data_IF_320591552901
#
_entry.id   IF_320591552901
#
_cell.length_a   1.000
_cell.length_b   1.000
_cell.length_c   1.000
_cell.angle_alpha   90.00
_cell.angle_beta   90.00
_cell.angle_gamma   90.00
#
_symmetry.space_group_name_H-M   'P 1'
#
loop_
_entity.id
_entity.type
_entity.pdbx_description
1 polymer ?
#
# COMPACT_ATOMS: atom_id res chain seq x y z
N UNK A 1 4.90 -4.81 -8.75
CA UNK A 1 6.12 -4.06 -9.08
C UNK A 1 6.45 -3.58 -10.89
N UNK A 2 6.44 -2.40 -11.02
CA UNK A 2 6.93 -1.99 -12.42
C UNK A 2 8.45 -1.85 -12.60
N UNK A 3 8.70 -3.32 -13.02
CA UNK A 3 10.20 -3.47 -13.41
C UNK A 3 11.13 -2.79 -12.60
N UNK A 4 11.02 -2.67 -10.62
CA UNK A 4 11.58 -2.51 -10.00
C UNK A 4 12.18 -3.70 -9.18
N UNK A 5 12.67 -3.60 -7.90
CA UNK A 5 12.87 -4.51 -6.68
C UNK A 5 11.70 -4.29 -5.96
N UNK A 6 11.27 -3.23 -5.29
CA UNK A 6 10.25 -2.62 -4.84
C UNK A 6 9.47 -1.61 -5.34
N UNK A 7 8.32 -1.24 -5.19
CA UNK A 7 7.10 -0.54 -5.52
C UNK A 7 7.80 1.16 -4.70
N UNK A 8 7.60 1.99 -5.79
CA UNK A 8 7.90 3.56 -5.82
C UNK A 8 7.00 4.29 -5.61
N UNK A 9 6.23 3.85 -5.76
CA UNK A 9 4.71 4.79 -5.56
C UNK A 9 4.62 5.38 -4.36
N UNK A 10 4.01 6.64 -4.00
CA UNK A 10 3.69 7.33 -2.21
C UNK A 10 1.92 6.41 -2.19
N UNK A 11 1.65 5.92 -1.27
CA UNK A 11 0.23 5.40 -0.90
C UNK A 11 -0.07 6.37 0.00
N UNK A 12 -1.52 6.34 0.20
CA UNK A 12 -2.20 7.31 0.99
C UNK A 12 -3.56 6.69 1.34
N UNK A 13 -3.91 5.69 2.31
CA UNK A 13 -5.50 5.26 2.01
C UNK A 13 -5.96 4.99 3.25
N UNK A 14 -7.23 4.32 3.22
CA UNK A 14 -7.89 3.29 4.40
C UNK A 14 -7.80 2.62 3.84
N UNK A 15 -7.71 1.21 5.31
CA UNK A 15 -8.22 -0.14 5.24
C UNK A 15 -9.37 -0.71 5.50
N UNK A 16 -10.25 -1.46 4.53
CA UNK A 16 -11.60 -1.18 4.66
C UNK A 16 -11.82 -3.01 5.48
N UNK A 17 -10.86 -3.46 4.66
CA UNK A 17 -11.05 -5.20 5.19
C UNK A 17 -9.22 -5.49 4.90
N UNK A 18 -9.28 -7.01 5.98
CA UNK A 18 -7.97 -7.63 5.93
C UNK A 18 -6.86 -7.07 6.30
N UNK A 19 -5.54 -7.53 6.34
CA UNK A 19 -4.31 -7.27 7.13
C UNK A 19 -3.15 -6.83 5.75
N UNK A 20 -2.77 -6.26 5.79
CA UNK A 20 -1.16 -5.87 4.93
C UNK A 20 0.33 -5.77 6.21
N UNK A 21 0.77 -6.76 5.67
CA UNK A 21 2.45 -6.34 6.43
C UNK A 21 3.33 -5.26 5.26
N UNK A 22 3.57 -4.46 5.27
CA UNK A 22 4.60 -3.35 4.81
C UNK A 22 6.15 -3.71 5.17
N UNK A 23 6.79 -3.87 4.20
CA UNK A 23 8.07 -4.02 4.72
C UNK A 23 9.01 -2.93 3.33
N UNK A 24 9.67 -1.88 4.07
CA UNK A 24 10.43 -0.98 3.46
C UNK A 24 12.12 -1.32 3.12
N UNK A 25 12.39 -0.98 2.22
CA UNK A 25 14.28 -1.26 1.95
C UNK A 25 14.97 -0.96 2.80
N UNK A 26 14.53 -0.02 4.16
CA UNK A 26 15.04 0.62 5.25
C UNK A 26 15.50 -0.82 6.46
N UNK A 27 14.42 -1.84 6.04
CA UNK A 27 14.58 -3.08 6.91
C UNK A 27 12.93 -3.02 8.02
N UNK A 28 12.65 -1.90 7.87
CA UNK A 28 11.52 -1.32 8.94
C UNK A 28 10.40 -2.01 8.28
N UNK A 29 9.34 -2.53 9.40
CA UNK A 29 7.90 -3.24 8.87
C UNK A 29 6.97 -2.71 9.88
N UNK A 30 5.83 -2.56 9.03
CA UNK A 30 4.24 -1.76 9.71
C UNK A 30 3.32 -2.79 9.10
N UNK A 31 2.50 -3.31 10.22
CA UNK A 31 1.18 -3.53 9.73
C UNK A 31 -0.21 -2.75 9.69
N UNK A 32 -1.17 -3.05 8.44
CA UNK A 32 -2.13 -2.32 8.27
C UNK A 32 -3.14 -3.42 8.57
N UNK A 33 -4.42 -2.83 9.13
CA UNK A 33 -5.31 -3.43 9.52
C UNK A 33 -6.68 -2.99 9.32
N UNK A 34 -7.89 -3.72 9.40
CA UNK A 34 -9.40 -3.25 8.37
C UNK A 34 -9.20 -1.89 10.13
N UNK A 35 -9.86 -0.47 9.47
CA UNK A 35 -10.29 0.55 10.32
C UNK A 35 -8.89 1.23 10.48
N UNK A 36 -7.72 1.02 9.88
CA UNK A 36 -6.57 2.01 9.63
C UNK A 36 -6.66 2.95 8.70
N UNK A 37 -5.60 3.96 8.94
CA UNK A 37 -5.24 4.75 7.79
C UNK A 37 -3.69 4.61 7.73
N UNK A 38 -3.60 4.96 6.35
CA UNK A 38 -2.34 4.71 6.49
C UNK A 38 -1.48 5.56 5.06
N UNK A 39 0.17 5.66 5.37
CA UNK A 39 0.79 6.17 4.33
C UNK A 39 2.00 5.32 4.72
N UNK A 40 2.45 4.64 2.91
CA UNK A 40 2.97 3.90 2.83
C UNK A 40 4.32 4.69 1.75
N UNK A 41 5.30 5.32 2.06
CA UNK A 41 6.50 6.22 1.36
C UNK A 41 7.08 4.73 0.34
N UNK A 42 7.61 5.51 -0.64
CA UNK A 42 8.24 4.65 -1.92
C UNK A 42 9.67 4.05 -1.25
N UNK A 43 9.97 3.12 -1.87
CA UNK A 43 11.00 1.61 -1.65
C UNK A 43 10.15 0.75 -0.43
N UNK A 44 9.45 0.28 -1.07
CA UNK A 44 8.75 -0.85 -0.13
C UNK A 44 8.02 -2.20 -0.49
N UNK A 45 7.96 -2.99 -0.32
CA UNK A 45 7.16 -4.63 -0.30
C UNK A 45 5.84 -4.50 0.28
N UNK A 46 4.62 -5.17 -0.09
CA UNK A 46 3.80 -5.47 0.65
C UNK A 46 3.19 -7.17 0.34
N UNK A 47 2.85 -7.46 1.58
CA UNK A 47 2.03 -8.64 1.59
C UNK A 47 0.83 -8.61 2.12
N UNK A 48 -0.21 -9.65 1.81
CA UNK A 48 -1.51 -9.97 2.24
C UNK A 48 -0.74 -10.81 4.10
N UNK A 49 -2.07 -10.51 5.32
CA UNK A 49 -1.24 -11.87 6.21
C UNK A 49 -2.68 -12.40 6.29
N UNK A 50 -2.69 -13.90 6.11
CA UNK A 50 -4.25 -14.64 6.59
C UNK A 50 -4.85 -14.78 5.24
N UNK A 51 -5.76 -15.55 5.38
CA UNK A 51 -6.83 -15.69 4.43
C UNK A 51 -7.62 -14.41 3.56
N UNK A 52 -7.67 -13.91 4.51
CA UNK A 52 -8.45 -12.35 4.19
C UNK A 52 -8.26 -11.75 3.06
N UNK A 53 -8.98 -11.29 2.01
CA UNK A 53 -7.94 -10.20 1.21
C UNK A 53 -7.96 -8.93 1.72
N UNK A 54 -6.72 -8.34 1.71
CA UNK A 54 -6.80 -6.54 2.18
C UNK A 54 -7.49 -5.68 0.77
N UNK A 55 -8.48 -5.07 1.55
CA UNK A 55 -9.34 -4.26 0.68
C UNK A 55 -8.83 -2.90 1.39
N UNK A 56 -8.23 -1.95 0.88
CA UNK A 56 -7.56 -0.17 0.44
C UNK A 56 -8.98 0.57 -0.40
N UNK A 57 -8.62 1.54 0.81
CA UNK A 57 -9.13 2.78 -0.54
C UNK A 57 -8.06 3.72 -0.48
N UNK A 58 -7.85 4.19 -2.04
CA UNK A 58 -6.46 4.69 -2.14
C UNK A 58 -6.89 6.40 -2.80
N UNK A 59 -6.33 7.77 -1.68
CA UNK A 59 -6.53 9.03 -1.83
C UNK A 59 -5.71 9.17 -3.03
N UNK A 60 -4.52 8.40 -2.52
CA UNK A 60 -3.04 8.78 -3.71
C UNK A 60 -2.63 7.61 -3.93
N UNK A 61 -1.70 7.35 -5.18
CA UNK A 61 -1.95 5.59 -5.60
C UNK A 61 -0.87 5.98 -6.93
N UNK A 62 -0.37 4.97 -7.54
CA UNK A 62 0.09 4.80 -9.11
C UNK A 62 -1.22 5.11 -9.66
N UNK A 63 -2.00 5.21 -9.73
CA UNK A 63 -3.40 5.28 -10.39
C UNK A 63 -3.50 6.97 -10.71
N UNK A 64 -3.12 7.15 -11.62
CA UNK A 64 -3.61 8.67 -11.97
C UNK A 64 -5.12 9.10 -12.43
N UNK A 65 -6.23 9.31 -11.72
CA UNK A 65 -7.46 9.36 -11.73
C UNK A 65 -7.40 11.21 -12.12
N UNK A 66 -8.32 11.40 -13.88
CA UNK A 66 -8.88 12.51 -14.14
C UNK A 66 -6.80 13.06 -14.78
N UNK A 67 -6.52 12.39 -15.93
CA UNK A 67 -6.31 13.20 -16.97
C UNK A 67 -7.46 13.55 -17.87
N UNK A 68 -7.93 15.15 -17.70
CA UNK A 68 -8.70 16.01 -18.45
C UNK A 68 -8.06 16.17 -19.57
N UNK A 69 -8.40 15.91 -20.76
CA UNK A 69 -7.94 16.74 -21.90
C UNK A 69 -7.49 17.85 -21.82
#
# INVERSE_FOLDING_TARGET
>A
MAGTDSCQNNHVGFCVAGTLEVRLNSGETATITAGDSYTIPPGHDAHVVGDEKFVGLEFLSAASYAKGD
#
